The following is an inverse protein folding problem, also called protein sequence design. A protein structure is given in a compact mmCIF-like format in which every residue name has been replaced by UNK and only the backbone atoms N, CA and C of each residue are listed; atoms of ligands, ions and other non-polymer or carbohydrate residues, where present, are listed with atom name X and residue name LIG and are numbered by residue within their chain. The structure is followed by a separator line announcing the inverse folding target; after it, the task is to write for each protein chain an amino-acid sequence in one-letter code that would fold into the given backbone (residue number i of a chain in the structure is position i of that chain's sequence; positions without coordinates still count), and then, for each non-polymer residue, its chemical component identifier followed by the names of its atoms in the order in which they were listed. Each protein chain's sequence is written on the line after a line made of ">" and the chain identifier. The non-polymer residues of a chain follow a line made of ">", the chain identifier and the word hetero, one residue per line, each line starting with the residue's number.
data_IF_561262175755
#
_entry.id   IF_561262175755
#
_cell.length_a   1.000
_cell.length_b   1.000
_cell.length_c   1.000
_cell.angle_alpha   90.00
_cell.angle_beta   90.00
_cell.angle_gamma   90.00
#
_symmetry.space_group_name_H-M   'P 1'
#
loop_
_entity.id
_entity.type
_entity.pdbx_description
1 polymer ?
#
# COMPACT_ATOMS: atom_id res chain seq x y z
N UNK A 1 -18.22 -26.42 15.13
CA UNK A 1 -18.01 -25.18 14.10
C UNK A 1 -18.05 -23.94 14.10
N UNK A 2 -19.07 -23.82 15.26
CA UNK A 2 -19.01 -22.45 15.87
C UNK A 2 -17.03 -21.76 16.44
N UNK A 3 -16.56 -22.55 16.99
CA UNK A 3 -14.71 -22.22 17.18
C UNK A 3 -14.11 -22.30 16.24
N UNK A 4 -14.33 -22.28 15.08
CA UNK A 4 -13.54 -21.90 13.92
C UNK A 4 -13.94 -20.58 13.52
N UNK A 5 -14.61 -19.87 13.47
CA UNK A 5 -15.24 -18.75 13.04
C UNK A 5 -14.79 -17.85 13.94
N UNK A 6 -15.15 -18.26 15.07
CA UNK A 6 -14.58 -17.12 16.22
C UNK A 6 -13.56 -16.88 16.20
N UNK A 7 -12.50 -17.66 16.10
CA UNK A 7 -10.83 -17.32 16.10
C UNK A 7 -10.82 -17.06 14.69
N UNK A 8 -11.18 -16.85 13.94
CA UNK A 8 -11.11 -15.99 12.28
C UNK A 8 -10.78 -14.10 12.87
N UNK A 9 -12.03 -14.34 13.44
CA UNK A 9 -12.56 -13.07 13.33
C UNK A 9 -10.98 -12.19 14.70
N UNK A 10 -10.43 -12.96 15.60
CA UNK A 10 -8.69 -12.60 16.66
C UNK A 10 -8.34 -12.74 15.61
N UNK A 11 -7.40 -13.45 14.32
CA UNK A 11 -6.51 -13.03 13.37
C UNK A 11 -6.84 -11.95 12.55
N UNK A 12 -7.83 -11.78 12.12
CA UNK A 12 -8.38 -10.51 11.07
C UNK A 12 -8.14 -9.20 12.23
N UNK A 13 -8.18 -9.43 13.42
CA UNK A 13 -8.52 -7.60 14.42
C UNK A 13 -6.99 -7.98 14.38
N UNK A 14 -6.14 -8.95 14.76
CA UNK A 14 -4.85 -8.99 15.04
C UNK A 14 -4.28 -8.42 13.35
N UNK A 15 -4.36 -8.69 12.40
CA UNK A 15 -4.05 -8.56 11.20
C UNK A 15 -4.42 -6.67 11.25
N UNK A 16 -5.16 -6.24 11.31
CA UNK A 16 -6.30 -5.41 11.01
C UNK A 16 -5.17 -4.40 12.35
N UNK A 17 -5.05 -4.48 13.29
CA UNK A 17 -4.24 -3.63 14.20
C UNK A 17 -2.82 -3.48 13.67
N UNK A 18 -1.94 -4.63 13.08
CA UNK A 18 -0.80 -4.31 13.08
C UNK A 18 -0.47 -3.53 11.82
N UNK A 19 -1.87 -3.93 10.78
CA UNK A 19 -1.30 -3.49 9.27
C UNK A 19 -1.51 -1.56 9.63
N UNK A 20 -2.51 -1.43 10.78
CA UNK A 20 -2.63 0.29 11.31
C UNK A 20 -1.62 0.81 11.55
N UNK A 21 -0.76 0.11 12.60
CA UNK A 21 0.57 0.61 12.70
C UNK A 21 1.17 0.67 12.13
N UNK A 22 1.62 -0.14 10.88
CA UNK A 22 2.72 -0.25 9.91
C UNK A 22 2.48 0.42 9.09
N UNK A 23 1.64 0.75 8.16
CA UNK A 23 1.03 1.69 7.37
C UNK A 23 1.24 3.15 8.14
N UNK A 24 0.51 3.56 9.12
CA UNK A 24 0.37 4.67 9.98
C UNK A 24 1.78 5.12 9.62
N UNK A 25 2.87 4.52 10.64
CA UNK A 25 3.67 4.86 10.83
C UNK A 25 4.90 5.20 9.48
N UNK A 26 4.57 4.23 8.80
CA UNK A 26 4.88 4.30 7.09
C UNK A 26 4.90 6.14 6.64
N UNK A 27 3.75 6.31 6.50
CA UNK A 27 2.93 7.84 6.47
C UNK A 27 3.74 9.09 7.24
N UNK A 28 3.75 8.45 8.50
CA UNK A 28 4.03 9.73 9.40
C UNK A 28 5.90 10.11 9.16
N UNK A 29 5.94 9.25 8.27
CA UNK A 29 7.14 10.29 7.65
C UNK A 29 7.29 11.59 6.67
N UNK A 30 5.96 11.78 6.44
CA UNK A 30 6.08 13.37 5.27
C UNK A 30 5.55 14.15 6.81
N UNK A 31 5.35 13.65 8.31
CA UNK A 31 4.99 14.73 8.86
C UNK A 31 6.27 15.33 9.93
N UNK A 32 7.20 14.09 9.58
CA UNK A 32 8.66 14.37 10.22
C UNK A 32 9.35 15.33 9.44
N UNK A 33 9.21 15.35 7.81
CA UNK A 33 9.42 16.24 7.03
C UNK A 33 10.17 17.57 7.24
N UNK A 34 9.17 18.34 7.28
CA UNK A 34 9.37 19.81 7.96
C UNK A 34 10.68 19.89 8.99
N UNK A 35 10.39 19.16 10.26
CA UNK A 35 11.03 19.32 11.37
C UNK A 35 12.44 18.61 11.24
N UNK A 36 12.72 17.48 10.71
CA UNK A 36 14.16 17.08 9.74
C UNK A 36 14.71 18.09 9.13
N UNK A 37 13.86 18.73 7.93
CA UNK A 37 14.64 20.05 7.20
C UNK A 37 15.02 21.31 8.65
N UNK A 38 14.31 21.41 9.62
CA UNK A 38 14.23 22.44 10.40
C UNK A 38 15.20 22.37 11.37
N UNK A 39 15.43 21.19 12.44
CA UNK A 39 16.53 20.85 12.64
C UNK A 39 17.90 20.31 12.76
N UNK A 40 17.89 19.64 11.42
CA UNK A 40 19.46 18.88 10.65
C UNK A 40 19.80 19.28 9.79
N UNK A 41 18.95 20.13 9.21
CA UNK A 41 19.74 21.15 7.98
C UNK A 41 19.84 20.02 6.62
N UNK A 42 18.84 18.94 6.45
CA UNK A 42 18.97 18.48 5.24
C UNK A 42 17.79 18.50 4.48
N UNK A 43 18.41 18.74 3.12
CA UNK A 43 17.52 19.07 2.18
C UNK A 43 16.45 18.20 1.92
N UNK A 44 14.96 18.58 1.32
CA UNK A 44 14.00 18.17 0.97
C UNK A 44 13.84 16.74 0.42
N UNK A 45 14.54 16.44 -0.77
CA UNK A 45 15.02 15.32 -1.59
C UNK A 45 15.93 14.41 -0.81
N UNK A 46 17.12 14.72 0.39
CA UNK A 46 17.22 13.81 1.04
C UNK A 46 16.75 13.27 1.61
N UNK A 47 15.80 13.87 2.48
CA UNK A 47 14.43 13.01 3.21
C UNK A 47 13.94 12.40 2.18
N UNK A 48 13.25 12.56 1.72
CA UNK A 48 12.39 11.74 0.44
C UNK A 48 13.31 11.09 -0.25
N UNK A 49 14.24 10.47 -0.33
CA UNK A 49 15.12 9.42 -0.54
C UNK A 49 15.26 8.64 0.55
N UNK A 50 14.68 8.93 1.23
CA UNK A 50 14.54 7.96 2.39
C UNK A 50 13.28 6.88 2.32
N UNK A 51 12.23 7.76 2.10
CA UNK A 51 11.11 7.53 1.82
C UNK A 51 11.23 6.44 0.49
N UNK A 52 11.85 6.67 -0.69
CA UNK A 52 12.53 5.84 -1.42
C UNK A 52 13.03 4.69 -1.45
N UNK A 53 14.36 4.49 -0.45
CA UNK A 53 14.37 3.70 0.12
C UNK A 53 13.48 2.35 0.68
N UNK A 54 12.73 2.81 1.92
CA UNK A 54 11.39 2.21 2.15
C UNK A 54 10.75 1.52 1.24
N UNK A 55 10.36 2.38 0.14
CA UNK A 55 9.65 1.33 -0.77
C UNK A 55 10.33 0.10 -1.43
N UNK A 56 11.50 0.69 -1.91
CA UNK A 56 12.47 -0.36 -2.24
C UNK A 56 12.56 -1.52 -1.36
N UNK A 57 13.18 -1.42 -0.01
CA UNK A 57 12.96 -2.34 0.90
C UNK A 57 11.62 -3.31 1.15
N UNK A 58 10.68 -2.18 1.37
CA UNK A 58 9.66 -3.03 1.37
C UNK A 58 9.27 -3.94 0.16
N UNK A 59 9.08 -3.35 -0.92
CA UNK A 59 9.07 -4.35 -2.41
C UNK A 59 9.99 -5.62 -2.37
N UNK A 60 11.34 -5.65 -2.18
CA UNK A 60 11.91 -6.74 -2.22
C UNK A 60 11.39 -7.53 -0.81
N UNK A 61 12.03 -6.79 0.07
CA UNK A 61 11.72 -7.96 1.04
C UNK A 61 10.10 -8.35 1.10
N UNK A 62 9.17 -7.88 0.72
CA UNK A 62 7.61 -8.76 0.48
C UNK A 62 8.06 -10.24 -0.29
N UNK A 63 8.99 -10.16 -1.34
CA UNK A 63 9.12 -11.36 -1.57
C UNK A 63 9.99 -12.47 -0.50
N UNK A 64 10.37 -12.04 0.28
CA UNK A 64 11.19 -12.64 1.18
C UNK A 64 10.39 -13.28 2.39
N UNK A 65 9.38 -12.33 2.65
CA UNK A 65 8.41 -12.56 4.00
C UNK A 65 7.79 -13.22 3.82
N UNK A 66 7.08 -13.15 2.20
CA UNK A 66 6.38 -14.54 1.37
C UNK A 66 6.57 -15.66 1.40
N UNK A 67 7.60 -15.85 1.18
CA UNK A 67 8.48 -17.20 1.01
C UNK A 67 8.75 -18.21 2.52
N UNK A 68 9.15 -16.59 3.49
CA UNK A 68 9.55 -17.19 4.78
C UNK A 68 7.98 -17.58 5.65
N UNK A 69 6.71 -16.54 5.22
CA UNK A 69 5.58 -16.90 5.59
C UNK A 69 5.31 -18.22 5.50
N UNK A 70 5.16 -18.95 3.93
CA UNK A 70 4.78 -19.93 3.17
C UNK A 70 5.53 -21.45 4.28
N UNK A 71 6.87 -21.40 4.25
CA UNK A 71 7.85 -21.98 5.11
C UNK A 71 7.56 -22.14 6.48
N UNK A 72 7.95 -21.32 7.24
CA UNK A 72 7.63 -20.74 8.93
C UNK A 72 6.29 -20.86 9.26
N UNK A 73 5.37 -19.98 8.88
CA UNK A 73 4.08 -19.47 9.05
C UNK A 73 4.18 -17.54 9.49
N UNK A 74 3.32 -17.53 9.05
CA UNK A 74 2.98 -15.80 9.36
C UNK A 74 3.69 -15.20 10.70
N UNK A 75 3.20 -16.01 11.71
CA UNK A 75 3.31 -15.56 13.39
C UNK A 75 4.90 -14.82 13.78
N UNK A 76 6.01 -16.15 13.36
CA UNK A 76 7.40 -15.79 13.38
C UNK A 76 7.86 -14.84 12.57
N UNK A 77 7.09 -14.55 11.50
CA UNK A 77 7.71 -13.53 10.39
C UNK A 77 7.30 -12.07 10.52
N UNK A 78 5.93 -12.23 10.77
CA UNK A 78 5.50 -10.94 11.80
C UNK A 78 6.01 -10.61 12.79
N UNK A 79 6.37 -11.08 13.95
CA UNK A 79 7.31 -11.07 14.81
C UNK A 79 8.54 -10.11 14.70
N UNK A 80 9.40 -11.00 13.58
CA UNK A 80 10.53 -10.34 13.28
C UNK A 80 10.07 -9.03 12.42
N UNK A 81 9.47 -8.92 12.00
CA UNK A 81 8.74 -7.80 11.42
C UNK A 81 8.62 -7.10 12.02
N UNK A 82 7.85 -6.90 13.55
CA UNK A 82 7.46 -5.84 14.55
C UNK A 82 8.95 -5.31 15.19
N UNK A 83 9.85 -6.54 15.53
CA UNK A 83 11.27 -5.76 15.80
C UNK A 83 12.09 -5.37 14.90
N UNK A 84 12.06 -5.09 13.73
CA UNK A 84 12.64 -4.31 12.94
C UNK A 84 12.04 -3.27 12.66
N UNK A 85 10.45 -3.23 12.75
CA UNK A 85 9.71 -1.92 12.64
C UNK A 85 10.08 -1.06 14.09
N UNK A 86 9.34 -1.64 15.10
CA UNK A 86 9.81 -0.69 16.36
C UNK A 86 11.46 -0.45 16.70
N UNK A 87 12.31 -1.25 16.48
CA UNK A 87 13.52 -1.04 16.63
C UNK A 87 14.62 0.17 15.46
N UNK A 88 13.75 -0.31 14.23
CA UNK A 88 14.15 0.72 13.09
C UNK A 88 13.83 1.84 13.57
N UNK A 89 12.53 2.03 14.11
CA UNK A 89 11.65 3.48 14.39
C UNK A 89 12.52 4.34 15.87
N UNK A 90 12.90 3.37 16.66
CA UNK A 90 13.63 3.70 18.36
C UNK A 90 15.52 4.26 17.49
N UNK A 91 16.02 3.34 16.90
CA UNK A 91 17.14 3.93 16.01
C UNK A 91 17.36 5.09 15.37
N UNK A 92 16.06 5.37 14.21
CA UNK A 92 15.80 6.32 13.71
C UNK A 92 15.68 7.90 14.82
N UNK A 93 15.31 7.53 15.53
CA UNK A 93 15.25 8.73 16.81
C UNK A 93 16.80 9.38 17.50
N UNK A 94 17.18 8.08 17.41
CA UNK A 94 19.02 8.16 17.76
C UNK A 94 20.05 8.73 16.71
N UNK A 95 19.45 8.57 15.53
CA UNK A 95 20.42 9.13 14.64
C UNK A 95 20.81 10.90 14.44
N UNK A 96 21.90 11.00 13.94
CA UNK A 96 23.31 11.69 14.00
C UNK A 96 23.14 12.57 12.41
N UNK A 97 23.48 11.58 11.92
CA UNK A 97 23.92 11.79 9.90
C UNK A 97 22.85 11.15 9.44
N UNK A 98 22.74 11.61 8.33
CA UNK A 98 21.65 11.47 6.95
C UNK A 98 21.84 9.78 6.60
N UNK A 99 22.55 9.08 6.33
CA UNK A 99 23.22 7.55 6.66
C UNK A 99 22.71 6.65 6.82
N UNK A 100 22.50 7.25 8.22
CA UNK A 100 21.93 5.97 9.56
C UNK A 100 20.57 6.38 9.55
N UNK A 101 20.39 7.29 9.11
CA UNK A 101 18.39 7.44 9.34
C UNK A 101 17.72 6.75 7.74
N UNK A 102 18.80 7.11 6.78
CA UNK A 102 18.68 5.89 5.71
C UNK A 102 18.86 4.23 6.22
N UNK A 103 19.99 3.88 6.71
CA UNK A 103 19.91 2.47 7.45
C UNK A 103 18.59 2.35 7.96
N UNK A 104 18.26 2.91 9.32
CA UNK A 104 17.16 2.74 10.07
C UNK A 104 15.81 3.16 10.11
N UNK A 105 15.43 4.41 9.01
CA UNK A 105 14.01 4.57 8.39
C UNK A 105 14.22 3.74 7.28
N UNK A 106 14.56 4.16 6.16
CA UNK A 106 14.75 3.54 4.76
C UNK A 106 14.65 2.61 4.73
N UNK A 107 16.18 1.02 5.52
CA UNK A 107 16.08 -0.29 5.05
C UNK A 107 15.16 -0.79 5.89
N UNK A 108 15.78 -0.82 7.31
CA UNK A 108 15.32 -1.84 8.76
C UNK A 108 13.61 -1.77 8.74
N UNK A 109 13.24 -0.20 9.13
CA UNK A 109 11.79 -0.27 8.95
C UNK A 109 11.09 -0.60 7.89
N UNK A 110 11.46 -0.36 6.64
CA UNK A 110 10.74 -0.90 5.39
C UNK A 110 11.07 -2.75 5.04
N UNK A 111 12.35 -2.89 5.25
CA UNK A 111 12.30 -4.54 5.58
C UNK A 111 10.30 -5.01 6.59
N UNK A 112 11.13 -4.04 8.07
CA UNK A 112 9.78 -4.36 9.04
C UNK A 112 8.47 -4.38 8.54
N UNK A 113 7.94 -3.35 7.62
CA UNK A 113 6.85 -3.57 7.02
C UNK A 113 6.29 -4.65 5.82
N UNK A 114 7.61 -4.75 5.33
CA UNK A 114 7.28 -5.90 4.36
C UNK A 114 6.67 -7.02 4.88
N UNK A 115 6.94 -7.34 5.72
CA UNK A 115 6.79 -8.93 6.90
C UNK A 115 5.14 -8.90 7.14
N UNK A 116 4.21 -7.86 6.98
CA UNK A 116 3.35 -7.61 7.40
C UNK A 116 1.93 -7.79 6.12
N UNK A 117 2.08 -7.14 4.94
CA UNK A 117 1.43 -6.88 4.23
C UNK A 117 0.70 -8.13 3.31
N UNK A 118 2.00 -9.19 3.08
CA UNK A 118 1.54 -10.39 2.14
C UNK A 118 0.86 -11.14 3.43
N UNK A 119 1.84 -11.78 4.40
CA UNK A 119 1.53 -12.75 5.25
C UNK A 119 0.27 -12.50 6.20
N UNK A 120 0.62 -11.03 6.43
CA UNK A 120 -1.33 -11.21 6.93
C UNK A 120 -2.65 -11.64 6.09
N UNK A 121 -2.43 -10.84 4.90
CA UNK A 121 -3.88 -10.69 3.46
C UNK A 121 -3.83 -12.48 3.37
N UNK A 122 -3.22 -13.22 3.37
CA UNK A 122 -3.03 -14.47 2.92
C UNK A 122 -3.27 -15.44 4.38
N UNK A 123 -2.64 -15.09 5.39
CA UNK A 123 -3.31 -15.65 6.83
C UNK A 123 -4.83 -15.45 6.50
N UNK A 124 -4.89 -14.30 7.22
CA UNK A 124 -6.64 -13.97 7.10
C UNK A 124 -7.74 -14.46 6.02
N UNK A 125 -7.18 -14.68 4.50
CA UNK A 125 -7.91 -15.02 3.39
C UNK A 125 -8.13 -16.81 3.91
N UNK A 126 -7.18 -17.47 4.52
CA UNK A 126 -7.30 -18.69 4.03
C UNK A 126 -8.37 -19.28 5.77
N UNK A 127 -8.49 -18.01 6.58
CA UNK A 127 -9.34 -18.58 7.65
C UNK A 127 -10.75 -18.04 7.14
N UNK A 128 -11.07 -17.19 6.20
CA UNK A 128 -12.61 -16.90 5.67
C UNK A 128 -12.77 -17.51 4.09
N UNK A 129 -13.40 -18.57 4.28
CA UNK A 129 -13.53 -19.46 3.17
C UNK A 129 -14.84 -18.82 2.24
N UNK A 130 -15.96 -18.26 2.99
CA UNK A 130 -17.26 -17.54 2.26
C UNK A 130 -16.91 -15.74 2.20
N UNK A 131 -16.30 -15.45 2.94
CA UNK A 131 -16.55 -13.74 2.94
C UNK A 131 -14.91 -13.11 2.98
N UNK A 132 -13.94 -13.93 2.47
CA UNK A 132 -12.51 -13.48 1.79
C UNK A 132 -12.53 -11.92 0.94
N UNK A 133 -13.58 -11.58 0.58
CA UNK A 133 -13.05 -10.35 -0.08
C UNK A 133 -13.59 -9.17 1.27
N UNK A 134 -14.78 -9.45 2.03
CA UNK A 134 -14.88 -8.41 3.49
C UNK A 134 -13.43 -8.76 4.05
N UNK A 135 -13.10 -9.95 4.45
CA UNK A 135 -11.89 -10.11 5.20
C UNK A 135 -10.87 -9.23 4.73
N UNK A 136 -9.99 -9.39 3.36
CA UNK A 136 -9.64 -8.90 2.86
C UNK A 136 -9.91 -7.15 2.87
N UNK A 137 -10.64 -6.57 2.65
CA UNK A 137 -11.38 -5.06 2.72
C UNK A 137 -10.99 -4.81 4.03
N UNK A 138 -11.26 -5.21 4.88
CA UNK A 138 -11.35 -5.05 6.92
C UNK A 138 -9.50 -4.81 6.72
N UNK A 139 -8.69 -5.87 6.58
CA UNK A 139 -7.00 -5.67 7.00
C UNK A 139 -6.94 -4.39 5.69
N UNK A 140 -6.97 -4.50 4.54
CA UNK A 140 -6.67 -3.41 3.82
C UNK A 140 -7.07 -1.87 4.32
N UNK A 141 -7.97 -1.72 4.90
CA UNK A 141 -8.77 -0.60 5.55
C UNK A 141 -7.94 -0.06 7.07
N UNK A 142 -7.18 -1.25 7.63
CA UNK A 142 -5.98 -0.35 8.60
C UNK A 142 -4.86 0.78 8.21
N UNK A 143 -4.73 0.69 6.75
CA UNK A 143 -3.81 1.58 5.78
C UNK A 143 -4.37 2.90 6.37
N UNK A 144 -5.81 3.02 6.06
CA UNK A 144 -6.83 4.57 6.30
C UNK A 144 -6.83 5.10 7.57
N UNK A 145 -7.29 3.73 8.54
CA UNK A 145 -7.13 3.76 10.22
C UNK A 145 -5.37 4.38 10.54
N UNK A 146 -4.87 3.75 10.28
CA UNK A 146 -2.96 4.37 10.35
C UNK A 146 -2.86 5.56 10.19
N UNK A 147 -3.17 6.22 8.73
CA UNK A 147 -2.55 6.88 8.55
C UNK A 147 -3.62 8.41 9.38
N UNK A 148 -5.27 8.07 9.33
CA UNK A 148 -5.84 9.07 10.37
C UNK A 148 -5.46 9.20 12.25
N UNK A 149 -4.78 8.33 12.30
CA UNK A 149 -4.32 8.06 13.90
C UNK A 149 -3.36 8.38 14.22
N UNK A 150 -2.17 8.03 13.24
CA UNK A 150 -0.89 8.45 13.39
C UNK A 150 -0.16 9.42 12.90
N UNK A 151 -1.06 9.92 12.07
CA UNK A 151 0.16 11.46 11.72
C UNK A 151 -0.51 12.25 12.45
N UNK A 152 -1.69 13.25 13.05
CA UNK A 152 -2.10 13.46 14.11
C UNK A 152 -1.24 13.65 15.07
N UNK A 153 -1.43 12.13 15.47
CA UNK A 153 -0.66 11.63 16.79
C UNK A 153 0.96 12.21 16.81
N UNK A 154 1.53 11.59 15.88
CA UNK A 154 3.04 12.14 15.35
C UNK A 154 2.95 13.76 15.52
N UNK A 155 2.79 14.16 15.02
CA UNK A 155 2.51 15.90 15.33
C UNK A 155 2.55 16.23 16.23
N UNK A 156 1.37 15.70 17.32
CA UNK A 156 1.04 15.81 18.65
C UNK A 156 2.65 15.87 19.42
N UNK A 157 3.24 14.39 19.38
CA UNK A 157 4.18 13.96 20.19
C UNK A 157 5.88 14.83 19.36
N UNK A 158 5.82 15.55 17.80
CA UNK A 158 6.47 16.43 17.95
C UNK A 158 6.31 17.51 18.88
N UNK A 159 5.18 18.18 18.73
CA UNK A 159 5.26 19.34 19.06
C UNK A 159 5.34 19.54 20.53
N UNK A 160 5.26 18.32 21.87
CA UNK A 160 5.10 18.63 22.72
C UNK A 160 6.42 18.25 23.28
N UNK A 161 7.10 17.31 22.76
CA UNK A 161 8.30 17.16 22.92
C UNK A 161 9.93 17.69 21.73
N UNK A 162 9.57 16.57 20.88
CA UNK A 162 10.57 16.94 20.04
C UNK A 162 10.66 15.72 18.73
N UNK A 163 11.02 15.44 17.35
CA UNK A 163 11.14 14.50 16.26
C UNK A 163 11.74 13.65 16.72
N UNK A 164 12.50 13.48 17.87
CA UNK A 164 13.81 12.15 18.48
C UNK A 164 12.91 11.48 19.13
N UNK A 165 12.33 12.00 20.43
CA UNK A 165 11.65 11.47 20.95
C UNK A 165 9.97 10.79 20.61
N UNK A 166 9.48 11.46 19.52
CA UNK A 166 8.72 11.37 18.47
C UNK A 166 8.55 9.49 18.14
N UNK A 167 9.87 9.70 17.81
CA UNK A 167 10.41 8.12 17.01
C UNK A 167 10.54 7.48 17.74
N UNK A 168 11.01 7.45 19.58
CA UNK A 168 11.07 6.59 20.47
C UNK A 168 10.00 5.95 20.44
N UNK A 169 8.80 6.70 21.09
CA UNK A 169 7.47 6.92 21.41
C UNK A 169 7.19 5.96 20.33
N UNK A 170 7.09 6.22 19.31
CA UNK A 170 6.37 5.87 18.12
C UNK A 170 7.04 4.24 17.81
N UNK A 171 8.29 3.54 18.26
CA UNK A 171 8.57 3.02 18.33
C UNK A 171 8.59 1.23 19.14
N UNK A 172 8.51 2.73 20.53
CA UNK A 172 7.85 1.66 21.50
C UNK A 172 6.42 1.32 21.17
N UNK A 173 5.61 1.94 20.87
CA UNK A 173 4.11 1.62 20.58
C UNK A 173 3.94 0.41 19.60
N UNK A 174 5.14 0.72 18.76
CA UNK A 174 4.52 -0.33 17.65
C UNK A 174 4.97 -1.54 18.37
N UNK A 175 6.12 -1.98 19.08
CA UNK A 175 6.67 -3.09 19.45
C UNK A 175 5.80 -3.60 20.46
N UNK A 176 4.96 -2.97 21.34
CA UNK A 176 4.12 -3.17 22.20
C UNK A 176 2.94 -3.30 21.54
N UNK A 177 2.66 -3.18 20.34
CA UNK A 177 1.70 -3.50 19.60
C UNK A 177 1.26 -4.62 18.45
N UNK A 178 2.47 -4.63 17.79
CA UNK A 178 2.61 -5.27 17.04
C UNK A 178 3.05 -7.03 17.59
N UNK A 179 3.67 -7.09 18.46
CA UNK A 179 4.31 -7.94 18.75
C UNK A 179 3.10 -9.04 19.58
N UNK A 180 2.59 -8.50 20.64
CA UNK A 180 0.94 -9.15 20.88
C UNK A 180 0.23 -9.74 20.53
N UNK A 181 -0.24 -8.81 19.19
CA UNK A 181 -0.79 -8.69 17.79
C UNK A 181 -0.22 -9.92 17.12
N UNK A 182 0.89 -9.90 16.80
CA UNK A 182 1.65 -11.06 16.26
C UNK A 182 1.45 -12.81 17.15
N UNK A 183 1.59 -12.46 18.35
CA UNK A 183 1.46 -13.55 18.68
C UNK A 183 -0.02 -14.91 19.04
N UNK A 184 -1.43 -13.50 18.54
CA UNK A 184 -2.64 -14.18 18.60
C UNK A 184 -2.79 -14.33 17.24
N UNK A 185 -1.67 -14.26 16.11
CA UNK A 185 -1.82 -14.90 15.02
C UNK A 185 -1.45 -16.65 14.65
N UNK A 186 -2.14 -17.37 14.07
CA UNK A 186 -2.43 -18.64 14.00
C UNK A 186 -2.55 -19.12 12.55
N UNK A 187 -2.26 -20.25 12.63
CA UNK A 187 -2.46 -20.99 11.32
C UNK A 187 -3.79 -21.69 10.86
N UNK A 188 -4.50 -21.37 9.77
CA UNK A 188 -6.28 -21.68 9.54
C UNK A 188 -5.77 -23.17 9.92
N UNK A 189 -6.74 -23.83 10.19
CA UNK A 189 -6.28 -25.51 10.45
C UNK A 189 -6.74 -25.77 9.12
N UNK A 190 -5.70 -26.89 8.19
CA UNK A 190 -6.36 -27.85 7.27
C UNK A 190 -7.27 -27.84 6.57
N UNK A 191 -8.29 -27.05 5.62
CA UNK A 191 -9.13 -27.96 5.27
C UNK A 191 -8.73 -29.14 4.33
N UNK A 192 -8.88 -30.60 4.93
CA UNK A 192 -9.01 -31.74 4.42
C UNK A 192 -9.34 -31.82 3.03
N UNK A 193 -8.67 -30.93 1.62
CA UNK A 193 -9.26 -31.02 0.70
C UNK A 193 -9.36 -33.03 0.18
N UNK A 194 -10.60 -33.02 -0.34
CA UNK A 194 -10.39 -34.99 -0.96
C UNK A 194 -9.17 -34.74 -2.17
N UNK A 195 -8.55 -36.00 -1.91
CA UNK A 195 -7.29 -36.22 -2.59
C UNK A 195 -7.37 -36.54 -3.92
N UNK A 196 -8.61 -36.19 -4.74
CA UNK A 196 -9.04 -36.19 -5.70
C UNK A 196 -8.95 -35.09 -6.56
N UNK A 197 -7.98 -34.32 -7.28
CA UNK A 197 -7.89 -33.91 -8.72
C UNK A 197 -5.95 -32.90 -9.10
N UNK A 198 -5.08 -34.35 -9.83
CA UNK A 198 -4.28 -33.45 -9.98
C UNK A 198 -4.35 -31.70 -10.82
N UNK A 199 -4.18 -31.31 -10.07
CA UNK A 199 -4.31 -29.94 -10.71
C UNK A 199 -3.47 -29.38 -11.87
N UNK A 200 -3.98 -29.30 -12.87
CA UNK A 200 -4.14 -29.23 -14.41
C UNK A 200 -2.36 -28.20 -14.38
N UNK A 201 -1.49 -28.44 -14.82
CA UNK A 201 0.01 -28.30 -14.99
C UNK A 201 0.06 -27.09 -16.22
N UNK A 202 -0.77 -25.83 -15.51
CA UNK A 202 -0.66 -24.47 -16.89
C UNK A 202 -0.90 -23.92 -15.98
N UNK A 203 0.65 -23.60 -14.94
CA UNK A 203 1.14 -22.19 -13.87
C UNK A 203 2.03 -21.66 -15.38
N UNK A 204 1.82 -20.80 -15.86
CA UNK A 204 2.40 -19.68 -16.18
C UNK A 204 3.53 -19.53 -15.68
N UNK A 205 5.00 -19.82 -16.11
CA UNK A 205 5.94 -19.69 -15.16
C UNK A 205 7.05 -18.44 -15.19
N UNK A 206 6.97 -18.19 -13.65
CA UNK A 206 7.64 -16.43 -14.05
C UNK A 206 7.81 -15.25 -15.15
N UNK A 207 8.58 -17.01 -16.25
CA UNK A 207 9.54 -16.31 -16.99
C UNK A 207 8.22 -16.02 -18.33
N UNK A 208 7.34 -16.42 -18.11
CA UNK A 208 6.32 -16.67 -19.48
C UNK A 208 5.44 -15.28 -18.72
N UNK A 209 4.90 -15.05 -17.80
CA UNK A 209 4.42 -13.54 -17.32
C UNK A 209 4.77 -12.20 -18.25
N UNK A 210 6.15 -12.20 -17.83
CA UNK A 210 7.25 -11.21 -17.85
C UNK A 210 7.14 -10.76 -19.64
N UNK A 211 6.43 -12.05 -20.81
CA UNK A 211 6.86 -11.69 -22.22
C UNK A 211 5.29 -11.26 -22.15
N UNK A 212 3.95 -11.08 -21.66
CA UNK A 212 2.76 -11.12 -22.01
C UNK A 212 2.36 -9.47 -21.70
N UNK A 213 2.15 -8.29 -22.88
CA UNK A 213 1.38 -7.29 -22.58
C UNK A 213 0.44 -7.04 -21.49
N UNK A 214 -0.47 -7.63 -21.35
CA UNK A 214 -1.40 -7.09 -20.00
C UNK A 214 -0.43 -7.06 -19.01
N UNK A 215 0.63 -7.96 -18.22
CA UNK A 215 1.14 -8.03 -17.36
C UNK A 215 2.15 -6.65 -16.98
N UNK A 216 2.61 -5.98 -17.98
CA UNK A 216 3.14 -4.78 -18.36
C UNK A 216 2.11 -3.65 -18.27
N UNK A 217 1.05 -3.93 -19.30
CA UNK A 217 0.03 -2.73 -18.72
C UNK A 217 -0.74 -2.78 -17.44
N UNK A 218 -0.29 -3.83 -16.52
CA UNK A 218 -1.33 -3.56 -15.21
C UNK A 218 0.11 -2.82 -14.83
N UNK A 219 0.96 -3.32 -14.38
CA UNK A 219 2.18 -3.53 -13.93
C UNK A 219 2.67 -2.32 -14.34
N UNK A 220 2.67 -1.40 -15.15
CA UNK A 220 2.86 0.22 -15.56
C UNK A 220 1.89 1.02 -15.35
N UNK A 221 0.42 0.74 -15.48
CA UNK A 221 -0.79 1.46 -14.69
C UNK A 221 -1.10 1.68 -13.57
N UNK A 222 0.01 0.52 -12.53
CA UNK A 222 0.37 0.42 -11.26
C UNK A 222 1.19 1.60 -10.87
N UNK A 223 2.60 0.94 -11.46
CA UNK A 223 3.37 2.27 -10.97
C UNK A 223 2.97 3.26 -11.51
N UNK A 224 2.57 4.20 -12.63
CA UNK A 224 2.31 5.30 -13.26
C UNK A 224 1.42 5.82 -11.97
N UNK A 225 0.24 5.02 -11.49
CA UNK A 225 -1.07 5.38 -10.61
C UNK A 225 0.11 6.03 -9.35
N UNK A 226 0.65 4.96 -8.95
CA UNK A 226 1.35 4.83 -7.33
C UNK A 226 2.59 6.38 -7.65
N UNK A 227 3.37 6.02 -9.01
CA UNK A 227 4.38 7.78 -8.88
C UNK A 227 3.31 8.67 -8.74
N UNK A 228 1.70 9.02 -9.13
CA UNK A 228 1.68 10.29 -10.01
C UNK A 228 0.99 10.41 -8.07
N UNK A 229 0.47 9.26 -7.27
CA UNK A 229 0.20 9.51 -6.04
C UNK A 229 0.75 10.14 -4.71
N UNK A 230 2.04 9.37 -5.01
CA UNK A 230 2.77 9.19 -3.65
C UNK A 230 3.16 10.37 -3.15
N UNK A 231 3.76 11.32 -4.79
CA UNK A 231 4.63 12.89 -4.50
C UNK A 231 3.32 13.88 -3.69
N UNK A 232 2.13 13.66 -4.26
CA UNK A 232 1.33 14.75 -3.07
C UNK A 232 0.84 14.45 -1.50
N UNK A 233 0.78 13.13 -1.46
CA UNK A 233 0.41 12.39 -0.38
C UNK A 233 1.97 12.45 0.60
N UNK A 234 3.26 12.28 0.00
CA UNK A 234 4.26 12.27 0.90
C UNK A 234 4.71 14.00 1.32
N UNK A 235 3.81 14.77 0.56
CA UNK A 235 4.65 16.39 0.33
C UNK A 235 3.37 16.86 1.16
N UNK A 236 2.31 16.47 1.10
CA UNK A 236 0.87 17.38 1.62
C UNK A 236 1.22 18.00 2.46
N UNK A 237 1.58 17.40 3.82
CA UNK A 237 1.89 18.01 5.62
C UNK A 237 2.79 19.56 4.96
N UNK A 238 3.63 19.37 4.20
CA UNK A 238 5.04 20.23 4.44
C UNK A 238 4.58 21.40 3.38
N UNK A 239 3.76 21.05 1.82
CA UNK A 239 2.78 21.98 1.72
C UNK A 239 2.06 22.43 1.88
N UNK A 240 0.50 22.30 3.10
CA UNK A 240 0.48 22.51 3.94
C UNK A 240 0.68 23.54 4.54
N UNK A 241 1.45 23.23 5.43
CA UNK A 241 2.92 24.28 6.45
C UNK A 241 3.42 25.40 5.87
N UNK A 242 4.04 25.24 4.63
CA UNK A 242 4.81 26.17 3.48
C UNK A 242 3.48 27.69 2.78
N UNK A 243 1.92 26.84 2.59
CA UNK A 243 0.98 27.95 2.83
C UNK A 243 0.43 28.57 4.32
N UNK A 244 1.19 28.09 5.35
CA UNK A 244 0.66 29.12 6.50
C UNK A 244 -0.75 28.17 7.16
N UNK A 245 -0.43 27.00 6.89
CA UNK A 245 -1.59 25.89 7.80
C UNK A 245 -1.06 25.59 8.93
N UNK A 246 -1.71 25.80 10.06
CA UNK A 246 -0.71 25.18 11.31
C UNK A 246 -0.60 23.61 11.49
N UNK A 247 0.58 23.14 11.63
CA UNK A 247 1.55 21.69 11.90
C UNK A 247 0.40 20.53 11.76
N UNK A 248 -0.33 20.51 13.26
CA UNK A 248 -1.33 19.63 13.63
C UNK A 248 -2.27 19.76 12.78
N UNK A 249 -2.59 20.94 12.30
CA UNK A 249 -4.18 21.12 11.05
C UNK A 249 -3.46 20.61 9.58
N UNK A 250 -2.36 20.52 9.33
CA UNK A 250 -1.77 20.02 8.13
C UNK A 250 -2.04 18.41 7.93
N UNK A 251 -0.93 17.82 9.08
CA UNK A 251 -1.12 16.50 9.51
C UNK A 251 -2.51 15.91 9.55
N UNK A 252 -3.27 16.64 10.09
CA UNK A 252 -4.99 16.38 10.25
C UNK A 252 -5.31 15.78 9.27
N UNK A 253 -5.34 16.87 7.74
CA UNK A 253 -5.39 16.92 6.07
C UNK A 253 -5.03 15.46 5.61
N UNK A 254 -3.73 14.98 6.01
CA UNK A 254 -3.29 13.69 5.77
C UNK A 254 -4.13 12.68 6.04
N UNK A 255 -4.49 12.97 7.99
CA UNK A 255 -5.44 11.83 8.48
C UNK A 255 -6.73 11.74 7.75
N UNK A 256 -7.56 12.74 7.07
CA UNK A 256 -8.78 12.89 6.58
C UNK A 256 -8.52 11.96 5.39
N UNK A 257 -7.30 12.15 4.44
CA UNK A 257 -7.15 11.02 3.49
C UNK A 257 -7.10 9.84 3.60
N UNK A 258 -6.63 9.38 4.61
CA UNK A 258 -6.45 8.36 5.24
C UNK A 258 -7.93 7.53 5.79
N UNK A 259 -8.80 8.55 6.11
CA UNK A 259 -10.40 7.90 6.52
C UNK A 259 -10.97 7.49 5.22
N UNK A 260 -11.22 8.91 4.59
CA UNK A 260 -11.82 8.62 3.29
C UNK A 260 -11.65 7.78 2.29
N UNK A 261 -9.66 7.43 2.15
CA UNK A 261 -9.22 5.82 1.59
C UNK A 261 -10.46 4.83 1.75
N UNK A 262 -10.65 4.99 3.16
CA UNK A 262 -11.28 3.78 3.40
C UNK A 262 -12.75 3.49 2.54
N UNK A 263 -13.34 4.75 2.57
CA UNK A 263 -14.73 4.94 2.21
C UNK A 263 -14.52 4.29 0.21
N UNK A 264 -13.91 4.70 -0.19
CA UNK A 264 -12.54 4.56 -1.46
C UNK A 264 -12.59 3.15 -2.01
N UNK A 265 -11.94 2.48 -0.90
CA UNK A 265 -11.74 0.78 -1.15
C UNK A 265 -13.14 -0.21 -0.79
N UNK A 266 -13.98 0.73 0.05
CA UNK A 266 -15.06 -0.70 0.50
C UNK A 266 -16.51 -0.32 -0.68
N UNK A 267 -16.25 1.09 -0.93
CA UNK A 267 -17.19 1.53 -2.31
C UNK A 267 -17.07 1.14 -3.38
N UNK A 268 -15.40 1.06 -4.04
CA UNK A 268 -14.81 0.49 -5.24
C UNK A 268 -15.10 -0.64 -5.60
N UNK A 269 -15.00 -2.08 -4.64
CA UNK A 269 -15.50 -3.46 -4.40
C UNK A 269 -16.66 -3.36 -4.96
N UNK A 270 -17.93 -2.56 -4.26
CA UNK A 270 -19.35 -3.07 -4.67
C UNK A 270 -19.34 -2.18 -6.38
N UNK A 271 -19.20 -1.24 -6.49
CA UNK A 271 -19.04 -0.78 -7.83
C UNK A 271 -18.36 -1.71 -9.14
N UNK A 272 -17.09 -2.49 -8.70
CA UNK A 272 -16.35 -3.06 -9.36
C UNK A 272 -17.41 -4.77 -9.93
N UNK A 273 -18.27 -5.16 -8.62
CA UNK A 273 -19.10 -6.38 -9.15
C UNK A 273 -19.82 -6.04 -9.42
N UNK A 274 -20.64 -4.63 -9.73
CA UNK A 274 -21.66 -4.27 -10.88
C UNK A 274 -21.37 -3.95 -12.36
N UNK A 275 -20.01 -3.26 -12.11
CA UNK A 275 -19.39 -2.02 -13.48
C UNK A 275 -18.63 -3.07 -14.12
N UNK A 276 -17.82 -4.03 -13.15
CA UNK A 276 -16.36 -4.66 -13.71
C UNK A 276 -15.22 -3.76 -13.37
N UNK A 277 -14.24 -3.89 -13.17
CA UNK A 277 -13.01 -4.19 -12.13
C UNK A 277 -12.29 -2.55 -13.28
N UNK A 278 -12.13 -3.27 -14.67
CA UNK A 278 -11.38 -1.99 -15.36
C UNK A 278 -12.25 -0.83 -15.65
N UNK A 279 -13.52 -0.86 -15.46
CA UNK A 279 -14.26 0.46 -16.02
C UNK A 279 -14.14 1.45 -14.29
N UNK A 280 -14.20 0.72 -12.99
CA UNK A 280 -14.15 1.36 -12.38
C UNK A 280 -12.55 1.05 -11.94
N UNK A 281 -11.66 0.65 -12.10
CA UNK A 281 -10.23 1.35 -12.23
C UNK A 281 -9.98 2.54 -12.99
N UNK A 282 -10.41 2.89 -14.04
CA UNK A 282 -10.21 3.88 -14.80
C UNK A 282 -10.88 4.97 -14.15
N UNK A 283 -12.09 4.81 -13.80
CA UNK A 283 -13.10 6.26 -13.24
C UNK A 283 -12.33 6.31 -11.85
N UNK A 284 -11.78 5.57 -11.49
CA UNK A 284 -11.40 5.89 -9.76
C UNK A 284 -9.49 6.78 -10.72
N UNK A 285 -8.80 6.51 -11.18
CA UNK A 285 -7.48 6.95 -12.04
C UNK A 285 -8.43 8.36 -12.70
N UNK A 286 -9.50 8.96 -13.09
CA UNK A 286 -9.77 9.76 -13.77
C UNK A 286 -9.95 10.55 -12.31
N UNK A 287 -10.52 10.28 -11.26
CA UNK A 287 -10.88 11.00 -9.72
C UNK A 287 -9.34 11.18 -9.27
N UNK A 288 -8.84 10.63 -9.20
CA UNK A 288 -7.23 10.68 -9.06
C UNK A 288 -6.51 11.77 -9.94
N UNK A 289 -6.36 11.73 -11.00
CA UNK A 289 -5.92 12.47 -11.87
C UNK A 289 -6.27 14.01 -11.81
N UNK A 290 -7.78 14.04 -12.05
CA UNK A 290 -8.40 15.44 -11.80
C UNK A 290 -8.15 15.72 -10.36
N UNK A 291 -8.25 15.65 -9.18
CA UNK A 291 -8.12 15.82 -7.84
C UNK A 291 -6.51 16.45 -7.82
N UNK A 292 -5.36 15.32 -8.31
CA UNK A 292 -4.28 15.52 -8.00
C UNK A 292 -3.81 17.10 -8.98
N UNK A 293 -4.48 17.32 -10.19
CA UNK A 293 -4.46 18.81 -10.72
C UNK A 293 -5.19 20.19 -9.92
N UNK A 294 -6.31 19.41 -9.24
CA UNK A 294 -6.69 20.86 -8.23
C UNK A 294 -5.97 21.43 -6.98
N UNK A 295 -5.01 20.06 -6.91
CA UNK A 295 -3.92 20.91 -5.70
C UNK A 295 -3.28 22.11 -6.27
N UNK A 296 -3.13 22.31 -7.56
CA UNK A 296 -2.58 23.96 -8.00
C UNK A 296 -3.42 24.71 -7.62
N UNK A 297 -4.27 25.06 -7.49
CA UNK A 297 -5.43 25.96 -6.60
C UNK A 297 -5.40 26.34 -5.17
N UNK A 298 -5.08 24.87 -5.27
CA UNK A 298 -5.06 24.98 -3.24
C UNK A 298 -4.23 25.73 -2.34
N UNK A 299 -5.07 27.18 -1.91
CA UNK A 299 -4.22 28.08 -1.25
C UNK A 299 -4.69 28.32 0.48
N UNK A 300 -5.68 27.86 0.59
CA UNK A 300 -6.91 27.77 1.85
C UNK A 300 -6.70 26.47 2.63
N UNK A 301 -6.73 26.24 3.65
CA UNK A 301 -6.56 25.02 4.94
C UNK A 301 -8.11 24.50 4.13
N UNK A 302 -9.02 25.01 4.30
CA UNK A 302 -10.83 24.55 3.77
C UNK A 302 -10.55 23.60 2.28
N UNK A 303 -9.91 24.70 1.22
CA UNK A 303 -9.84 23.90 0.30
C UNK A 303 -8.47 22.41 0.46
N UNK A 304 -7.55 23.00 0.76
CA UNK A 304 -6.71 21.38 1.18
C UNK A 304 -7.23 20.64 1.67
N UNK A 305 -8.13 20.74 3.12
CA UNK A 305 -8.57 19.51 3.52
C UNK A 305 -10.31 19.00 2.61
N UNK A 306 -10.57 19.82 1.69
CA UNK A 306 -11.69 19.45 0.85
C UNK A 306 -10.85 18.26 -0.11
N UNK A 307 -9.83 19.09 -0.72
CA UNK A 307 -9.27 17.94 -2.18
C UNK A 307 -8.05 16.53 -1.12
N UNK A 308 -7.65 16.79 0.07
CA UNK A 308 -7.37 15.78 0.70
C UNK A 308 -8.45 14.28 0.88
N UNK A 309 -9.90 15.14 1.17
CA UNK A 309 -10.56 14.22 1.11
C UNK A 309 -10.91 13.32 0.35
N UNK A 310 -11.36 14.09 -0.70
CA UNK A 310 -11.66 13.77 -2.86
C UNK A 310 -10.39 12.54 -3.01
N UNK A 311 -8.95 13.12 -2.77
CA UNK A 311 -7.76 12.72 -3.09
C UNK A 311 -8.00 11.32 -2.37
N UNK A 312 -8.52 11.33 -0.61
CA UNK A 312 -8.25 9.97 -0.45
C UNK A 312 -9.31 8.88 -0.58
N UNK A 313 -10.43 9.24 -1.07
CA UNK A 313 -11.34 8.41 -1.89
C UNK A 313 -10.85 7.75 -3.18
N UNK A 314 -9.96 8.85 -4.30
CA UNK A 314 -9.60 8.67 -5.04
C UNK A 314 -8.26 7.41 -5.21
N UNK A 315 -7.17 7.64 -4.64
CA UNK A 315 -6.11 6.68 -4.39
C UNK A 315 -6.90 5.44 -3.71
N UNK A 316 -7.86 5.69 -2.58
CA UNK A 316 -8.36 4.44 -2.37
C UNK A 316 -9.05 3.79 -3.03
N UNK A 317 -9.75 4.05 -3.66
CA UNK A 317 -10.87 3.46 -4.64
C UNK A 317 -9.37 2.49 -6.02
N UNK A 318 -8.60 3.20 -6.32
CA UNK A 318 -7.81 2.22 -7.23
C UNK A 318 -7.12 0.98 -6.66
N UNK A 319 -6.74 1.05 -5.55
CA UNK A 319 -5.83 0.32 -5.12
C UNK A 319 -5.74 -1.30 -5.00
N UNK A 320 -7.68 -1.73 -4.21
CA UNK A 320 -7.83 -3.17 -4.33
C UNK A 320 -8.04 -3.98 -6.16
N UNK A 321 -8.02 -2.65 -6.80
CA UNK A 321 -8.49 -3.39 -7.94
C UNK A 321 -7.82 -3.68 -9.13
N UNK A 322 -6.30 -3.37 -8.16
CA UNK A 322 -5.22 -3.84 -9.46
C UNK A 322 -5.11 -5.02 -8.93
N UNK A 323 -5.64 -5.93 -7.71
CA UNK A 323 -5.61 -7.17 -7.81
C UNK A 323 -6.66 -7.93 -8.44
N UNK A 324 -8.05 -7.16 -8.62
CA UNK A 324 -8.90 -8.04 -9.57
C UNK A 324 -8.80 -8.10 -10.50
N UNK A 325 -8.38 -7.00 -11.32
CA UNK A 325 -8.06 -7.35 -12.71
C UNK A 325 -6.56 -8.32 -13.17
N UNK A 326 -5.80 -7.83 -12.30
CA UNK A 326 -4.36 -9.35 -12.42
C UNK A 326 -5.25 -10.47 -12.31
N UNK A 327 -5.92 -10.74 -11.41
CA UNK A 327 -6.80 -12.03 -10.91
C UNK A 327 -7.90 -12.54 -12.40
N UNK A 328 -8.41 -11.66 -12.97
CA UNK A 328 -8.98 -11.98 -14.62
C UNK A 328 -8.11 -11.80 -15.36
N UNK A 329 -6.94 -11.48 -15.69
CA UNK A 329 -6.35 -11.78 -16.81
C UNK A 329 -5.10 -13.29 -16.43
N UNK A 330 -4.65 -13.28 -15.49
CA UNK A 330 -4.00 -14.78 -15.24
C UNK A 330 -4.60 -15.64 -14.17
N UNK A 331 -5.73 -15.44 -13.77
CA UNK A 331 -6.57 -16.33 -13.26
C UNK A 331 -5.48 -16.75 -11.90
N UNK A 332 -6.49 -17.61 -10.95
CA UNK A 332 -5.76 -18.11 -9.41
C UNK A 332 -4.62 -18.79 -9.34
N UNK A 333 -4.15 -18.99 -10.23
CA UNK A 333 -2.86 -20.08 -10.64
C UNK A 333 -1.64 -18.87 -10.55
N UNK A 334 -1.78 -18.01 -11.24
CA UNK A 334 -0.85 -17.35 -11.28
C UNK A 334 -0.51 -15.97 -10.73
N UNK A 335 -1.78 -15.89 -10.14
CA UNK A 335 -2.09 -14.89 -8.91
C UNK A 335 -0.98 -14.44 -8.05
N UNK A 336 -0.50 -15.01 -7.23
CA UNK A 336 0.72 -14.70 -6.56
C UNK A 336 1.76 -14.28 -6.74
N UNK A 337 2.78 -14.73 -7.97
CA UNK A 337 3.57 -14.58 -9.02
C UNK A 337 3.23 -13.36 -9.55
N UNK A 338 1.90 -13.38 -10.24
CA UNK A 338 1.84 -12.11 -11.17
C UNK A 338 1.16 -10.49 -10.70
N UNK A 339 0.97 -10.81 -9.40
CA UNK A 339 0.29 -9.94 -8.32
C UNK A 339 1.85 -9.02 -7.71
N UNK A 340 2.55 -10.04 -7.22
CA UNK A 340 3.68 -9.50 -6.55
C UNK A 340 4.91 -9.10 -7.48
N UNK A 341 4.77 -9.06 -8.75
CA UNK A 341 5.55 -8.93 -9.60
C UNK A 341 4.69 -6.65 -9.81
N UNK A 342 3.93 -7.31 -10.32
CA UNK A 342 2.72 -6.06 -10.55
C UNK A 342 2.92 -5.06 -9.08
N UNK A 343 2.98 -5.67 -7.83
CA UNK A 343 3.39 -4.51 -6.67
C UNK A 343 4.08 -4.13 -6.49
N UNK A 344 5.40 -5.29 -6.98
CA UNK A 344 6.55 -4.73 -6.40
C UNK A 344 7.16 -3.52 -7.50
N UNK A 345 6.70 -3.43 -8.49
CA UNK A 345 6.93 -2.27 -9.59
C UNK A 345 6.51 -1.05 -8.80
N UNK A 346 4.94 -1.04 -8.54
CA UNK A 346 4.17 -0.23 -8.16
C UNK A 346 4.73 0.20 -6.41
N UNK A 347 5.79 -0.30 -6.00
CA UNK A 347 6.78 0.01 -4.87
C UNK A 347 7.53 1.11 -5.27
N UNK A 348 8.38 0.52 -6.44
CA UNK A 348 9.19 1.38 -7.10
C UNK A 348 8.80 3.00 -7.76
N UNK A 349 7.25 2.67 -7.82
CA UNK A 349 6.72 4.08 -8.56
C UNK A 349 6.22 5.17 -7.06
N UNK A 350 5.66 4.09 -6.33
CA UNK A 350 5.81 4.71 -5.08
C UNK A 350 6.96 5.38 -4.56
N UNK A 351 8.21 4.64 -4.56
CA UNK A 351 9.74 5.48 -4.02
C UNK A 351 9.85 6.78 -4.88
N UNK A 352 10.12 6.77 -6.21
CA UNK A 352 10.60 7.68 -7.35
C UNK A 352 9.41 8.88 -7.36
N UNK A 353 8.14 8.92 -6.73
CA UNK A 353 7.47 10.03 -6.93
C UNK A 353 7.34 10.41 -5.55
N UNK A 354 7.44 9.86 -4.43
CA UNK A 354 7.42 10.59 -3.59
C UNK A 354 9.30 11.55 -3.07
N UNK A 355 10.22 10.94 -3.52
CA UNK A 355 11.41 11.42 -4.08
C UNK A 355 11.70 12.38 -5.05
N UNK A 356 10.51 12.39 -5.99
CA UNK A 356 10.71 13.12 -7.02
C UNK A 356 9.84 14.66 -6.76
N UNK A 357 9.11 14.50 -5.49
CA UNK A 357 8.30 15.53 -4.47
C UNK A 357 9.88 16.27 -4.15
N UNK A 358 10.76 15.90 -3.36
CA UNK A 358 11.45 16.36 -2.44
C UNK A 358 12.55 17.55 -3.51
N UNK A 359 13.03 16.71 -4.67
CA UNK A 359 14.14 17.31 -5.51
C UNK A 359 12.96 18.27 -6.62
N UNK A 360 11.94 18.56 -6.65
CA UNK A 360 11.20 19.32 -7.12
C UNK A 360 10.98 20.77 -6.52
N UNK A 361 10.90 20.41 -5.25
CA UNK A 361 10.59 21.66 -4.29
C UNK A 361 12.34 22.75 -4.13
N UNK A 362 13.25 21.60 -3.94
CA UNK A 362 14.87 21.69 -3.98
C UNK A 362 15.59 22.61 -4.50
N UNK A 363 14.48 22.35 -5.95
CA UNK A 363 15.12 23.05 -7.56
C UNK A 363 14.21 24.36 -7.47
N UNK A 364 12.68 24.02 -7.63
CA UNK A 364 11.75 25.34 -7.83
C UNK A 364 11.14 26.21 -6.74
N UNK A 365 11.93 25.33 -5.64
CA UNK A 365 11.37 26.49 -4.08
C UNK A 365 9.76 25.96 -3.85
N UNK A 366 9.43 25.59 -4.75
CA UNK A 366 7.26 25.29 -4.67
C UNK A 366 6.52 23.80 -5.01
N UNK A 367 5.87 23.34 -4.61
CA UNK A 367 5.19 21.90 -4.83
C UNK A 367 4.30 21.85 -6.69
N UNK A 368 4.27 23.31 -7.52
CA UNK A 368 3.47 23.40 -8.26
C UNK A 368 3.83 22.39 -9.69
N UNK A 369 5.16 22.20 -9.85
CA UNK A 369 5.25 21.32 -10.94
C UNK A 369 5.42 19.92 -10.36
N UNK A 370 5.43 19.76 -9.17
CA UNK A 370 5.31 18.28 -8.64
C UNK A 370 3.37 17.64 -8.93
N UNK A 371 2.29 18.78 -8.35
CA UNK A 371 1.10 18.58 -8.92
C UNK A 371 1.04 18.13 -10.43
N UNK A 372 1.68 19.39 -11.16
CA UNK A 372 1.30 19.43 -12.75
C UNK A 372 2.14 17.92 -12.90
N UNK A 373 3.06 17.78 -12.72
CA UNK A 373 3.89 16.17 -13.45
C UNK A 373 3.20 15.03 -12.83
N UNK A 374 2.91 15.15 -11.52
CA UNK A 374 1.73 14.04 -10.54
C UNK A 374 0.64 13.93 -11.87
N UNK A 375 0.26 15.08 -12.00
CA UNK A 375 -1.09 14.93 -12.73
C UNK A 375 -1.28 14.49 -13.59
N UNK A 376 -0.18 14.48 -15.06
CA UNK A 376 0.31 14.06 -16.20
C UNK A 376 0.70 12.37 -16.18
N UNK A 377 1.50 11.86 -15.45
CA UNK A 377 1.80 10.83 -15.03
C UNK A 377 0.32 10.05 -14.64
N UNK A 378 -0.54 10.56 -13.71
CA UNK A 378 -1.93 10.32 -13.45
C UNK A 378 -2.21 9.43 -14.48
N UNK A 379 -2.47 10.73 -15.83
CA UNK A 379 -3.47 10.88 -17.27
C UNK A 379 -2.81 9.68 -17.88
N UNK A 380 -1.13 9.34 -17.91
CA UNK A 380 -0.46 8.48 -18.49
C UNK A 380 -0.85 6.80 -17.87
N UNK A 381 -0.99 6.57 -16.67
CA UNK A 381 -2.07 5.26 -15.93
C UNK A 381 -3.25 5.14 -16.38
N UNK A 382 -4.34 6.15 -17.02
CA UNK A 382 -5.38 5.79 -17.55
C UNK A 382 -5.20 5.87 -19.20
N UNK A 383 -3.90 6.24 -19.87
CA UNK A 383 -3.91 6.04 -21.22
C UNK A 383 -3.55 4.33 -21.15
N UNK A 384 -2.66 3.89 -20.30
CA UNK A 384 -1.76 2.79 -20.30
C UNK A 384 -3.29 1.45 -19.73
N UNK A 385 -4.37 2.18 -18.92
CA UNK A 385 -5.26 0.88 -18.51
C UNK A 385 -6.60 0.90 -19.50
N UNK A 386 -6.61 2.26 -20.08
CA UNK A 386 -7.68 2.27 -21.63
C UNK A 386 -6.75 0.89 -22.44
N UNK A 387 -5.63 0.40 -22.33
CA UNK A 387 -4.66 -0.71 -23.51
C UNK A 387 -4.95 -1.62 -23.28
N UNK A 388 -5.79 -1.76 -22.28
CA UNK A 388 -5.89 -3.21 -21.37
C UNK A 388 -7.71 -4.02 -22.29
N UNK A 389 -7.24 -4.76 -23.01
CA UNK A 389 -8.41 -5.25 -23.36
C UNK A 389 -8.77 -6.37 -22.82
N UNK A 390 -10.79 -6.09 -22.89
CA UNK A 390 -10.94 -7.66 -22.24
C UNK A 390 -10.21 -8.87 -22.34
N UNK A 391 -10.17 -9.58 -20.80
CA UNK A 391 -9.57 -11.13 -20.94
C UNK A 391 -10.48 -11.99 -21.88
N UNK A 392 -10.42 -12.48 -23.12
CA UNK A 392 -10.80 -13.06 -24.07
C UNK A 392 -11.13 -14.21 -23.11
N UNK A 393 -12.27 -14.32 -23.09
CA UNK A 393 -12.98 -15.97 -22.60
C UNK A 393 -12.24 -16.98 -23.03
N UNK A 394 -11.62 -17.56 -22.15
CA UNK A 394 -10.96 -19.35 -21.82
C UNK A 394 -11.82 -19.78 -23.33
N UNK A 395 -12.00 -20.33 -24.71
CA UNK A 395 -12.85 -20.88 -25.83
C UNK A 395 -13.58 -22.10 -25.05
N UNK A 396 -14.68 -22.58 -24.67
CA UNK A 396 -15.23 -23.50 -24.71
C UNK A 396 -14.33 -24.76 -24.83
N UNK A 397 -13.35 -25.14 -24.36
CA UNK A 397 -12.91 -26.69 -25.02
C UNK A 397 -13.63 -27.14 -25.59
N UNK A 398 -13.56 -27.85 -27.00
CA UNK A 398 -14.41 -28.00 -27.98
C UNK A 398 -13.91 -29.75 -27.06
N UNK A 399 -15.23 -29.72 -26.16
CA UNK A 399 -15.53 -31.31 -25.95
C UNK A 399 -15.21 -32.27 -27.37
N UNK A 400 -14.60 -32.93 -28.13
CA UNK A 400 -14.33 -33.74 -29.10
C UNK A 400 -15.06 -34.69 -28.46
N UNK A 401 -16.62 -34.54 -28.99
CA UNK A 401 -17.83 -35.58 -29.17
C UNK A 401 -17.12 -36.24 -30.91
N UNK A 402 -15.93 -37.06 -30.35
CA UNK A 402 -15.75 -37.81 -31.38
C UNK A 402 -15.93 -39.57 -31.08
N UNK A 403 -16.68 -39.91 -31.24
CA UNK A 403 -16.92 -41.61 -30.65
C UNK A 403 -17.90 -42.23 -30.39
N UNK A 404 -19.89 -41.78 -30.72
CA UNK A 404 -19.88 -43.36 -30.35
C UNK A 404 -21.34 -43.60 -31.68
N UNK A 405 -20.83 -43.77 -33.06
CA UNK A 405 -21.44 -44.20 -33.59
C UNK A 405 -20.89 -45.37 -34.59
N UNK A 406 -20.50 -46.61 -33.85
CA UNK A 406 -20.44 -47.96 -34.52
C UNK A 406 -20.68 -48.93 -33.93
N UNK A 407 -22.10 -49.41 -34.09
CA UNK A 407 -22.73 -50.85 -34.05
C UNK A 407 -23.34 -50.63 -32.54
#
# INVERSE_FOLDING_TARGET
>A
MSDRSSYGWVVLAAAFVIITMAIGTLFSLAVFLKPLEDSMGWVRSSVSAIALLNWIAMGLGSFIAGYLSDRFGARPVVVGGGVLLGGGLILSGRTEVLWQFYLTFGILVGFGVSCFYVPLTVTVIRWFEHRRGLAASIVSSGNGLGTLALAPLTRWLINNYDWRTAFLILGEIALVVVIPAALLLRRAPAVALPASQPAPDHGATARQLWRFWPFWAIALTHFACCAAHSGPIFHMVSHAIDLGVPALAAAGALGMSGLTSIVGRVGTGMVADRVGAKRTLIAGLILQALTIFLYVFAREAGTLYALAMVFGVAYGSVMPLYAVVTREYFGDRAMGTAYGGVFFISCLGMGLGSYAGGIIHDVFGTYLWLFLGSGAIATMAIVLALTLRPPRAALPSRVTQSGAFAR
#
